data_IF_963191945731
#
_entry.id   IF_963191945731
#
_cell.length_a   1.000
_cell.length_b   1.000
_cell.length_c   1.000
_cell.angle_alpha   90.00
_cell.angle_beta   90.00
_cell.angle_gamma   90.00
#
_symmetry.space_group_name_H-M   'P 1'
#
loop_
_entity.id
_entity.type
_entity.pdbx_description
1 polymer ?
#
# COMPACT_ATOMS: atom_id res chain seq x y z
N UNK A 1 14.87 23.75 -8.88
CA UNK A 1 14.82 22.75 -7.66
C UNK A 1 13.90 21.76 -8.10
N UNK A 2 14.19 20.28 -7.66
CA UNK A 2 13.68 19.78 -8.24
C UNK A 2 13.02 18.91 -6.80
N UNK A 3 11.59 18.69 -6.62
CA UNK A 3 11.04 18.30 -5.70
C UNK A 3 11.35 16.96 -5.96
N UNK A 4 11.55 16.01 -5.18
CA UNK A 4 11.51 14.86 -5.01
C UNK A 4 10.54 14.17 -4.22
N UNK A 5 9.13 13.61 -4.81
CA UNK A 5 8.24 13.51 -3.93
C UNK A 5 8.62 11.82 -3.33
N UNK A 6 8.13 11.61 -1.98
CA UNK A 6 8.60 10.49 -1.57
C UNK A 6 7.62 9.28 -1.92
N UNK A 7 8.30 8.34 -2.30
CA UNK A 7 7.36 7.03 -2.98
C UNK A 7 6.92 6.16 -1.96
N UNK A 8 5.72 6.44 -1.63
CA UNK A 8 5.08 5.64 -0.42
C UNK A 8 5.21 4.25 -0.31
N UNK A 9 5.54 3.94 0.50
CA UNK A 9 5.77 2.21 0.48
C UNK A 9 4.36 1.52 0.51
N UNK A 10 3.91 1.14 -1.09
CA UNK A 10 3.39 -0.18 -0.71
C UNK A 10 4.32 -1.40 -0.60
N UNK A 11 4.14 -1.75 0.55
CA UNK A 11 4.99 -2.68 1.28
C UNK A 11 4.69 -4.25 0.72
N UNK A 12 5.63 -5.06 0.64
CA UNK A 12 5.07 -6.74 1.23
C UNK A 12 4.33 -7.35 0.46
N UNK A 13 4.50 -7.02 -1.14
CA UNK A 13 3.93 -8.60 -2.07
C UNK A 13 5.19 -9.01 -2.33
N UNK A 14 4.99 -9.86 -1.51
CA UNK A 14 7.30 -11.12 -1.84
C UNK A 14 7.12 -10.67 -3.09
N UNK A 15 8.68 -10.15 -3.54
CA UNK A 15 9.23 -10.66 -4.52
C UNK A 15 9.62 -12.00 -5.27
N UNK A 16 9.23 -13.19 -5.01
CA UNK A 16 9.27 -14.37 -5.11
C UNK A 16 8.19 -14.81 -5.83
N UNK A 17 7.26 -14.22 -6.51
CA UNK A 17 6.04 -14.03 -7.35
C UNK A 17 6.10 -13.48 -8.39
N UNK A 18 7.09 -12.36 -8.92
CA UNK A 18 7.16 -11.83 -9.62
C UNK A 18 8.16 -12.81 -11.21
N UNK A 19 8.75 -13.29 -10.86
CA UNK A 19 9.43 -14.31 -11.91
C UNK A 19 8.47 -15.27 -12.66
N UNK A 20 7.23 -15.66 -11.91
CA UNK A 20 6.15 -16.61 -12.30
C UNK A 20 5.38 -16.17 -13.52
N UNK A 21 5.36 -14.74 -13.65
CA UNK A 21 4.06 -14.01 -14.90
C UNK A 21 4.78 -13.45 -16.18
N UNK A 22 4.42 -13.57 -17.11
CA UNK A 22 5.12 -13.77 -18.82
C UNK A 22 5.18 -11.89 -18.50
N UNK A 23 6.34 -11.67 -18.58
CA UNK A 23 6.48 -9.97 -19.05
C UNK A 23 5.19 -9.27 -19.86
N UNK A 24 5.04 -9.71 -20.78
CA UNK A 24 3.54 -9.04 -21.44
C UNK A 24 2.99 -8.43 -20.20
N UNK A 25 2.47 -9.68 -18.74
CA UNK A 25 1.30 -9.22 -17.83
C UNK A 25 2.42 -8.63 -16.75
N UNK A 26 3.42 -8.41 -16.41
CA UNK A 26 3.90 -7.65 -15.57
C UNK A 26 4.23 -6.20 -16.36
N UNK A 27 3.83 -5.86 -17.43
CA UNK A 27 4.04 -4.50 -17.96
C UNK A 27 2.91 -3.91 -18.00
N UNK A 28 1.12 -5.20 -18.57
CA UNK A 28 0.27 -4.90 -17.87
C UNK A 28 -0.20 -4.17 -16.44
N UNK A 29 0.24 -4.80 -15.68
CA UNK A 29 0.49 -4.53 -14.02
C UNK A 29 1.48 -3.39 -13.61
N UNK A 30 2.15 -2.80 -14.46
CA UNK A 30 3.36 -1.89 -13.64
C UNK A 30 2.71 -0.60 -14.77
N UNK A 31 1.86 -0.59 -15.86
CA UNK A 31 1.55 0.70 -16.28
C UNK A 31 0.49 1.32 -15.45
N UNK A 32 0.71 1.57 -14.67
CA UNK A 32 -0.93 2.70 -14.12
C UNK A 32 -1.22 3.67 -15.25
N UNK A 33 -2.71 4.02 -14.30
CA UNK A 33 -2.99 4.91 -15.80
C UNK A 33 -2.50 6.67 -15.59
N UNK A 34 -1.91 6.94 -16.73
CA UNK A 34 -0.89 7.80 -16.74
C UNK A 34 0.48 8.24 -16.91
N UNK A 35 0.91 6.90 -16.99
CA UNK A 35 2.51 6.79 -17.13
C UNK A 35 2.54 6.31 -18.82
N UNK A 36 2.96 7.35 -19.52
CA UNK A 36 2.80 7.52 -20.95
C UNK A 36 4.01 6.57 -21.68
N UNK A 37 4.71 5.30 -21.11
CA UNK A 37 5.45 4.09 -21.75
C UNK A 37 5.04 3.47 -23.09
N UNK A 38 4.61 4.06 -23.73
CA UNK A 38 3.93 3.75 -24.85
C UNK A 38 5.37 3.68 -25.93
N UNK A 39 6.10 2.41 -25.64
CA UNK A 39 7.49 2.62 -26.49
C UNK A 39 8.76 1.84 -26.28
N UNK A 40 8.76 1.62 -24.75
CA UNK A 40 9.60 0.50 -24.50
C UNK A 40 9.37 -0.69 -23.96
N UNK A 41 9.70 -1.83 -25.49
CA UNK A 41 9.64 -3.33 -25.11
C UNK A 41 10.12 -3.58 -23.89
N UNK A 42 8.71 -4.70 -23.33
CA UNK A 42 8.94 -5.19 -21.91
C UNK A 42 10.29 -6.25 -21.59
N UNK A 43 11.45 -6.13 -21.05
CA UNK A 43 12.64 -6.85 -20.64
C UNK A 43 12.50 -8.40 -20.55
N UNK A 44 12.20 -9.09 -21.47
CA UNK A 44 11.90 -10.95 -20.99
C UNK A 44 12.78 -11.04 -19.52
N UNK A 45 11.32 -11.98 -19.08
CA UNK A 45 11.70 -12.12 -17.84
C UNK A 45 12.28 -13.52 -17.83
N UNK A 46 12.69 -14.59 -16.43
CA UNK A 46 13.30 -15.69 -16.86
C UNK A 46 12.61 -16.98 -17.31
N UNK A 47 11.15 -16.62 -17.14
CA UNK A 47 10.06 -17.76 -17.15
C UNK A 47 9.79 -18.06 -19.12
N UNK A 48 10.09 -16.10 -19.27
CA UNK A 48 9.60 -16.26 -20.85
C UNK A 48 11.04 -16.87 -21.52
N UNK A 49 12.13 -16.55 -20.97
CA UNK A 49 13.70 -17.43 -21.75
C UNK A 49 13.40 -19.47 -21.40
N UNK A 50 12.61 -19.89 -20.14
CA UNK A 50 12.44 -20.69 -19.89
C UNK A 50 11.20 -21.33 -20.57
N UNK A 51 10.14 -20.85 -21.22
CA UNK A 51 9.95 -21.46 -22.55
C UNK A 51 9.69 -21.36 -23.49
N UNK A 52 11.44 -20.79 -23.85
CA UNK A 52 11.70 -20.32 -25.16
C UNK A 52 12.47 -21.31 -25.82
N UNK A 53 13.60 -21.91 -24.09
CA UNK A 53 14.13 -22.72 -24.61
C UNK A 53 13.27 -23.79 -24.22
N UNK A 54 11.99 -24.17 -23.76
CA UNK A 54 11.26 -25.36 -23.57
C UNK A 54 10.73 -26.11 -25.03
N UNK A 55 10.31 -24.78 -25.57
CA UNK A 55 9.49 -25.12 -27.09
C UNK A 55 10.95 -25.45 -27.46
N UNK A 56 11.75 -24.70 -28.01
CA UNK A 56 12.90 -25.22 -28.63
C UNK A 56 13.27 -26.42 -28.67
N UNK A 57 13.67 -27.01 -27.46
CA UNK A 57 14.16 -28.47 -27.17
C UNK A 57 12.49 -29.43 -27.99
N UNK A 58 11.62 -28.80 -27.42
CA UNK A 58 10.67 -29.95 -27.69
C UNK A 58 10.82 -30.15 -29.45
N UNK A 59 10.45 -28.94 -30.08
CA UNK A 59 10.96 -29.07 -31.59
C UNK A 59 12.08 -29.87 -32.01
N UNK A 60 13.17 -29.95 -31.01
CA UNK A 60 14.54 -30.26 -31.57
C UNK A 60 13.80 -31.91 -31.12
N UNK A 61 13.36 -32.32 -29.82
CA UNK A 61 12.80 -33.67 -30.07
C UNK A 61 11.63 -33.99 -31.11
N UNK A 62 10.76 -34.16 -30.98
CA UNK A 62 10.11 -33.55 -32.21
C UNK A 62 10.27 -34.01 -33.96
N UNK A 63 11.76 -33.35 -33.71
CA UNK A 63 12.61 -33.16 -35.43
C UNK A 63 13.54 -34.74 -35.05
N UNK A 64 14.02 -34.93 -33.88
CA UNK A 64 14.99 -36.00 -34.14
C UNK A 64 13.98 -37.70 -34.25
N UNK A 65 12.50 -37.32 -33.15
CA UNK A 65 11.58 -38.12 -33.81
C UNK A 65 11.26 -38.76 -35.11
N UNK A 66 11.04 -37.52 -35.91
CA UNK A 66 10.80 -37.67 -37.29
C UNK A 66 11.86 -37.94 -38.00
N UNK A 67 13.21 -37.98 -37.69
CA UNK A 67 14.42 -37.99 -38.70
C UNK A 67 13.92 -39.39 -39.09
N UNK A 68 14.18 -40.21 -37.53
CA UNK A 68 13.51 -41.97 -37.87
C UNK A 68 13.00 -42.26 -38.92
N UNK A 69 12.09 -41.73 -38.47
CA UNK A 69 10.46 -42.10 -39.54
C UNK A 69 11.17 -41.64 -41.54
N UNK A 70 11.60 -40.58 -41.46
CA UNK A 70 12.41 -40.38 -42.92
C UNK A 70 13.06 -41.19 -43.32
N UNK A 71 14.02 -41.53 -42.42
CA UNK A 71 15.13 -42.67 -42.99
C UNK A 71 14.71 -43.91 -43.08
N UNK A 72 13.66 -44.56 -42.66
CA UNK A 72 13.31 -45.78 -42.53
C UNK A 72 11.99 -45.66 -43.38
N UNK A 73 11.60 -44.94 -44.36
CA UNK A 73 10.58 -44.77 -45.30
C UNK A 73 11.57 -45.35 -46.72
N UNK A 74 10.88 -46.92 -47.36
CA UNK A 74 11.71 -47.37 -48.38
C UNK A 74 11.50 -46.96 -49.55
N UNK A 75 12.34 -45.99 -50.40
CA UNK A 75 12.12 -46.10 -51.93
C UNK A 75 12.00 -44.06 -51.88
N UNK A 76 11.89 -43.70 -50.79
CA UNK A 76 12.70 -42.27 -50.72
C UNK A 76 13.57 -41.87 -51.78
N UNK A 77 14.25 -40.89 -52.62
CA UNK A 77 14.94 -40.25 -53.17
C UNK A 77 15.87 -39.53 -52.40
N UNK A 78 17.35 -39.76 -52.32
CA UNK A 78 17.98 -39.24 -51.39
C UNK A 78 17.96 -37.87 -51.44
N UNK A 79 18.17 -37.33 -52.24
CA UNK A 79 17.99 -35.53 -52.52
C UNK A 79 16.25 -35.09 -51.88
N UNK A 80 15.26 -36.01 -51.86
CA UNK A 80 14.28 -35.50 -51.64
C UNK A 80 14.02 -35.87 -49.22
N UNK A 81 15.33 -36.83 -48.82
CA UNK A 81 15.33 -37.13 -48.14
C UNK A 81 16.36 -35.66 -47.08
N UNK A 82 17.54 -35.44 -47.98
CA UNK A 82 18.20 -33.98 -47.45
C UNK A 82 17.32 -32.62 -47.63
N UNK A 83 16.33 -32.92 -48.53
CA UNK A 83 15.52 -31.64 -48.42
C UNK A 83 14.42 -31.42 -47.30
N UNK A 84 14.34 -32.81 -46.97
CA UNK A 84 13.28 -32.81 -46.09
C UNK A 84 14.02 -32.65 -44.25
N UNK A 85 15.25 -33.13 -44.14
CA UNK A 85 15.97 -32.92 -43.26
C UNK A 85 15.79 -31.03 -43.10
N UNK A 86 16.41 -30.99 -44.54
CA UNK A 86 17.14 -29.47 -44.02
C UNK A 86 15.96 -27.98 -43.73
N UNK A 87 14.84 -28.97 -44.34
CA UNK A 87 13.88 -27.52 -44.06
C UNK A 87 13.46 -27.66 -42.75
N UNK A 88 12.74 -29.37 -42.19
CA UNK A 88 13.22 -29.22 -40.63
C UNK A 88 13.75 -28.31 -39.90
N UNK A 89 15.05 -29.00 -40.15
CA UNK A 89 16.05 -27.93 -39.19
C UNK A 89 16.02 -26.79 -39.17
N UNK A 90 15.89 -26.08 -40.50
CA UNK A 90 15.61 -24.75 -40.86
C UNK A 90 14.34 -24.12 -39.91
N UNK A 91 13.34 -25.02 -39.73
CA UNK A 91 12.15 -24.69 -39.22
C UNK A 91 12.34 -24.24 -37.60
N UNK A 92 13.16 -25.40 -36.91
CA UNK A 92 13.41 -25.49 -35.78
C UNK A 92 14.04 -24.20 -35.54
N UNK A 93 15.30 -24.00 -36.08
CA UNK A 93 15.21 -22.52 -36.06
C UNK A 93 14.35 -21.39 -35.91
N UNK A 94 13.68 -21.24 -36.91
CA UNK A 94 12.36 -20.65 -37.00
C UNK A 94 11.73 -19.91 -35.79
N UNK A 95 11.81 -21.36 -35.03
CA UNK A 95 11.11 -21.31 -33.77
C UNK A 95 11.41 -19.67 -32.83
N UNK A 96 12.58 -19.29 -32.73
CA UNK A 96 12.89 -17.90 -32.39
C UNK A 96 12.03 -16.78 -32.91
N UNK A 97 11.31 -17.05 -34.31
CA UNK A 97 10.57 -15.92 -34.58
C UNK A 97 9.22 -15.44 -34.21
N UNK A 98 8.91 -16.83 -33.17
CA UNK A 98 6.74 -16.89 -33.27
C UNK A 98 7.16 -15.68 -31.84
N UNK A 99 7.72 -15.28 -31.38
CA UNK A 99 7.12 -14.17 -30.25
C UNK A 99 7.09 -12.77 -31.64
N UNK A 100 7.89 -12.61 -32.30
CA UNK A 100 7.83 -11.35 -33.30
C UNK A 100 6.82 -11.33 -34.09
N UNK A 101 7.01 -12.39 -34.81
CA UNK A 101 5.81 -12.48 -36.37
C UNK A 101 4.98 -13.79 -36.02
N UNK A 102 4.58 -14.21 -34.77
CA UNK A 102 3.64 -15.48 -34.71
C UNK A 102 2.57 -15.96 -35.65
N UNK A 103 2.17 -14.99 -36.30
CA UNK A 103 1.46 -15.12 -37.46
C UNK A 103 1.78 -15.42 -38.78
N UNK A 104 2.94 -14.75 -38.77
CA UNK A 104 3.53 -14.98 -40.15
C UNK A 104 4.13 -16.45 -40.20
N UNK A 105 4.87 -16.77 -38.93
CA UNK A 105 5.57 -18.14 -39.06
C UNK A 105 4.66 -19.37 -38.95
N UNK A 106 3.34 -19.44 -38.65
CA UNK A 106 2.17 -20.18 -38.98
C UNK A 106 1.88 -20.25 -39.84
N UNK A 107 1.54 -19.17 -40.78
CA UNK A 107 1.24 -19.19 -42.18
C UNK A 107 2.97 -19.67 -42.83
N UNK A 108 3.91 -19.50 -42.71
CA UNK A 108 5.32 -19.89 -43.64
C UNK A 108 5.34 -21.93 -43.24
N UNK A 109 4.75 -22.10 -42.16
CA UNK A 109 4.55 -23.13 -41.61
C UNK A 109 3.92 -24.25 -42.39
N UNK A 110 2.52 -23.38 -43.07
CA UNK A 110 1.49 -24.10 -44.03
C UNK A 110 1.98 -25.13 -44.94
N UNK A 111 2.91 -24.51 -46.26
CA UNK A 111 3.52 -25.54 -47.36
C UNK A 111 5.06 -25.74 -46.90
N UNK A 112 5.55 -25.40 -45.29
CA UNK A 112 6.93 -25.86 -45.27
C UNK A 112 6.37 -27.12 -44.85
N UNK A 113 5.65 -27.56 -43.47
CA UNK A 113 5.24 -28.47 -42.99
C UNK A 113 4.57 -29.73 -43.93
N UNK A 114 3.79 -29.26 -45.36
CA UNK A 114 2.98 -29.99 -46.10
C UNK A 114 4.64 -30.64 -46.79
N UNK A 115 5.42 -29.59 -47.27
CA UNK A 115 6.56 -30.36 -48.10
C UNK A 115 7.51 -31.63 -47.20
N UNK A 116 7.56 -31.00 -45.88
CA UNK A 116 8.18 -31.61 -45.11
C UNK A 116 8.04 -32.46 -43.97
N UNK A 117 8.04 -33.56 -43.44
CA UNK A 117 7.59 -34.11 -42.15
C UNK A 117 8.06 -33.90 -40.82
N UNK A 118 9.36 -33.58 -41.14
CA UNK A 118 10.32 -32.80 -40.28
C UNK A 118 9.89 -32.15 -39.62
N UNK A 119 9.06 -31.03 -39.62
CA UNK A 119 8.51 -29.88 -39.89
C UNK A 119 7.40 -29.98 -39.15
N UNK A 120 6.57 -30.96 -38.60
CA UNK A 120 5.56 -31.25 -38.02
C UNK A 120 5.43 -30.81 -36.84
N UNK A 121 6.65 -30.50 -36.02
CA UNK A 121 6.33 -30.33 -34.84
C UNK A 121 6.60 -29.25 -34.77
N UNK A 122 7.07 -28.23 -35.26
CA UNK A 122 7.14 -26.83 -35.62
C UNK A 122 5.90 -25.81 -36.08
N UNK A 123 5.22 -26.79 -37.45
CA UNK A 123 3.71 -26.66 -37.14
C UNK A 123 3.20 -26.25 -36.20
N UNK A 124 3.30 -27.32 -35.09
CA UNK A 124 2.18 -27.50 -33.74
C UNK A 124 2.58 -26.09 -32.78
N UNK A 125 3.95 -25.91 -32.69
CA UNK A 125 4.47 -25.18 -31.56
C UNK A 125 3.48 -23.78 -32.03
N UNK A 126 3.90 -23.00 -33.46
CA UNK A 126 3.20 -22.09 -34.17
C UNK A 126 1.80 -21.87 -34.12
N UNK A 127 1.54 -22.73 -34.70
CA UNK A 127 0.13 -22.81 -33.85
C UNK A 127 -0.69 -22.81 -32.60
N UNK A 128 0.22 -23.16 -31.80
CA UNK A 128 -0.46 -23.11 -30.52
C UNK A 128 -0.13 -21.85 -30.03
N UNK A 129 1.08 -20.98 -30.82
CA UNK A 129 1.49 -19.80 -30.28
C UNK A 129 0.56 -18.71 -30.84
N UNK A 130 0.00 -19.04 -31.98
CA UNK A 130 -1.04 -18.25 -32.63
C UNK A 130 -2.23 -18.42 -31.48
N UNK A 131 -2.78 -19.43 -31.14
CA UNK A 131 -3.87 -19.61 -30.44
C UNK A 131 -3.97 -19.39 -28.86
N UNK A 132 -2.64 -19.10 -28.75
CA UNK A 132 -2.42 -18.26 -27.36
C UNK A 132 -3.01 -16.63 -27.15
N UNK A 133 -1.96 -16.05 -28.53
CA UNK A 133 -1.74 -14.74 -28.72
C UNK A 133 -2.85 -13.90 -29.45
N UNK A 134 -3.57 -14.54 -30.22
CA UNK A 134 -4.00 -13.78 -31.26
C UNK A 134 -5.34 -14.24 -31.46
N UNK A 135 -6.57 -13.45 -32.18
CA UNK A 135 -7.94 -13.51 -31.99
C UNK A 135 -7.96 -14.82 -33.06
N UNK A 136 -8.94 -15.17 -32.31
CA UNK A 136 -9.68 -16.68 -32.91
C UNK A 136 -9.62 -16.69 -34.23
N UNK A 137 -10.34 -16.33 -35.22
CA UNK A 137 -9.90 -15.91 -36.70
C UNK A 137 -9.06 -16.36 -37.24
N UNK A 138 -7.74 -16.09 -36.69
CA UNK A 138 -6.86 -16.56 -37.22
C UNK A 138 -6.11 -17.69 -37.04
N UNK A 139 -6.89 -17.98 -35.98
CA UNK A 139 -6.55 -19.58 -35.54
C UNK A 139 -7.37 -20.34 -36.39
N UNK A 140 -8.42 -20.07 -36.47
CA UNK A 140 -9.33 -20.36 -37.10
C UNK A 140 -8.90 -20.92 -39.03
N UNK A 141 -8.58 -19.42 -39.47
CA UNK A 141 -8.03 -20.01 -41.04
C UNK A 141 -6.56 -20.57 -41.11
N UNK A 142 -5.42 -20.41 -39.93
CA UNK A 142 -4.33 -21.15 -40.14
C UNK A 142 -4.88 -22.62 -39.66
N UNK A 143 -5.70 -23.27 -38.77
CA UNK A 143 -5.87 -24.31 -38.40
C UNK A 143 -6.87 -24.84 -39.70
N UNK A 144 -7.74 -24.30 -40.46
CA UNK A 144 -8.30 -24.60 -40.83
C UNK A 144 -7.59 -24.93 -42.30
N UNK A 145 -6.83 -24.25 -42.65
CA UNK A 145 -5.49 -24.33 -43.75
C UNK A 145 -5.07 -25.94 -43.57
N UNK A 146 -4.29 -26.29 -42.21
CA UNK A 146 -3.89 -27.23 -41.66
C UNK A 146 -4.21 -27.97 -42.01
N UNK A 147 -5.56 -28.18 -41.47
CA UNK A 147 -6.62 -29.29 -41.35
C UNK A 147 -6.88 -29.97 -42.87
N UNK A 148 -7.35 -29.21 -43.53
CA UNK A 148 -7.72 -29.48 -45.29
C UNK A 148 -6.76 -29.84 -45.62
N UNK A 149 -4.99 -29.78 -45.72
CA UNK A 149 -4.19 -30.16 -46.33
C UNK A 149 -4.00 -31.78 -45.47
N UNK A 150 -4.10 -31.60 -44.67
CA UNK A 150 -3.94 -33.45 -43.50
C UNK A 150 -4.32 -34.82 -44.32
N UNK A 151 -5.47 -34.64 -45.15
CA UNK A 151 -5.56 -35.82 -46.07
C UNK A 151 -4.73 -36.23 -47.07
N UNK A 152 -4.74 -35.00 -47.87
CA UNK A 152 -3.84 -34.95 -49.07
C UNK A 152 -2.43 -35.38 -48.56
N UNK A 153 -1.98 -34.86 -47.65
CA UNK A 153 -0.67 -34.99 -46.95
C UNK A 153 -0.50 -37.10 -47.03
N UNK A 154 -1.45 -37.03 -45.84
CA UNK A 154 -1.56 -38.61 -45.78
C UNK A 154 -1.76 -39.74 -47.11
N UNK A 155 -1.93 -39.02 -48.02
CA UNK A 155 -2.64 -39.46 -49.32
C UNK A 155 -1.51 -39.95 -49.90
N UNK A 156 -0.55 -38.73 -50.23
CA UNK A 156 0.82 -38.59 -50.88
C UNK A 156 1.93 -39.43 -50.28
N UNK A 157 2.04 -39.13 -48.88
CA UNK A 157 2.90 -39.91 -48.09
C UNK A 157 2.62 -40.70 -46.93
N UNK A 158 2.15 -42.25 -46.99
CA UNK A 158 1.10 -43.07 -46.48
C UNK A 158 2.33 -43.38 -45.47
N UNK A 159 1.92 -43.22 -44.25
CA UNK A 159 2.76 -43.66 -42.90
C UNK A 159 2.82 -45.21 -42.94
N UNK A 160 3.43 -46.24 -42.89
CA UNK A 160 3.96 -47.68 -42.72
C UNK A 160 3.01 -48.45 -41.62
N UNK A 161 2.82 -47.45 -40.54
CA UNK A 161 2.80 -48.30 -39.01
C UNK A 161 0.92 -48.09 -39.10
N UNK A 162 0.85 -47.52 -39.46
CA UNK A 162 -0.73 -46.71 -39.51
C UNK A 162 -1.73 -46.51 -40.95
N UNK A 163 -2.97 -46.63 -40.73
CA UNK A 163 -3.61 -47.24 -41.59
C UNK A 163 -3.90 -45.60 -42.31
N UNK A 164 -4.50 -44.92 -43.52
CA UNK A 164 -4.74 -43.90 -44.13
C UNK A 164 -6.03 -43.31 -43.08
N UNK A 165 -6.60 -43.38 -42.68
CA UNK A 165 -7.93 -43.17 -41.51
C UNK A 165 -7.35 -42.97 -39.92
N UNK A 166 -6.62 -43.71 -39.81
CA UNK A 166 -5.30 -43.95 -38.58
C UNK A 166 -4.98 -42.42 -38.79
N UNK A 167 -4.03 -42.03 -39.49
CA UNK A 167 -3.00 -41.21 -39.62
C UNK A 167 -3.92 -39.57 -39.65
N UNK A 168 -4.66 -39.90 -40.41
CA UNK A 168 -5.73 -38.32 -40.55
C UNK A 168 -6.00 -38.58 -39.59
N UNK A 169 -6.82 -39.21 -38.40
CA UNK A 169 -8.00 -39.46 -37.29
C UNK A 169 -6.85 -38.02 -36.30
N UNK A 170 -5.26 -38.77 -36.25
CA UNK A 170 -4.33 -38.61 -35.35
C UNK A 170 -3.54 -37.45 -35.73
N UNK A 171 -3.49 -36.80 -36.97
CA UNK A 171 -3.35 -35.39 -37.24
C UNK A 171 -4.54 -34.47 -36.74
N UNK A 172 -5.54 -34.98 -37.20
CA UNK A 172 -6.95 -34.02 -36.68
C UNK A 172 -6.65 -33.71 -35.22
N UNK A 173 -7.19 -35.11 -34.45
CA UNK A 173 -6.67 -34.89 -32.92
C UNK A 173 -5.83 -34.20 -32.59
N UNK A 174 -4.73 -34.34 -32.73
CA UNK A 174 -3.64 -33.79 -32.08
C UNK A 174 -3.60 -32.03 -32.49
N UNK A 175 -4.07 -31.73 -33.63
CA UNK A 175 -4.43 -30.39 -33.93
C UNK A 175 -4.97 -30.00 -33.74
N UNK A 176 -6.50 -30.59 -33.27
CA UNK A 176 -7.77 -30.09 -32.40
C UNK A 176 -7.23 -29.76 -30.95
N UNK A 177 -6.45 -30.57 -30.40
CA UNK A 177 -5.70 -30.22 -28.98
C UNK A 177 -5.35 -29.06 -29.01
N UNK A 178 -3.92 -29.26 -29.43
CA UNK A 178 -3.08 -28.22 -29.43
C UNK A 178 -4.04 -26.75 -29.57
N UNK A 179 -4.88 -26.57 -30.41
CA UNK A 179 -5.83 -25.38 -30.47
C UNK A 179 -6.59 -24.83 -29.15
N UNK A 180 -6.89 -26.25 -28.69
CA UNK A 180 -8.20 -26.28 -27.92
C UNK A 180 -7.08 -25.72 -26.17
N UNK A 181 -6.13 -26.53 -26.48
CA UNK A 181 -5.17 -26.11 -25.02
C UNK A 181 -4.59 -24.94 -25.22
N UNK A 182 -3.93 -24.27 -26.43
CA UNK A 182 -3.91 -23.26 -26.66
C UNK A 182 -4.75 -21.65 -26.30
N UNK A 183 -6.09 -21.90 -26.53
CA UNK A 183 -7.45 -21.20 -26.45
C UNK A 183 -7.68 -21.72 -24.68
N UNK A 184 -7.43 -22.82 -24.27
CA UNK A 184 -7.83 -22.60 -22.62
C UNK A 184 -6.80 -21.76 -21.96
N UNK A 185 -5.56 -21.64 -22.42
CA UNK A 185 -4.30 -20.98 -21.81
C UNK A 185 -4.95 -19.56 -22.04
N UNK A 186 -5.21 -19.10 -22.97
CA UNK A 186 -5.40 -17.99 -23.11
C UNK A 186 -7.06 -17.37 -22.68
N UNK A 187 -8.52 -17.79 -22.88
CA UNK A 187 -9.21 -17.78 -21.63
C UNK A 187 -8.68 -17.66 -20.40
N UNK A 188 -7.87 -18.55 -19.59
CA UNK A 188 -7.68 -19.05 -18.51
C UNK A 188 -6.42 -17.23 -17.88
N UNK A 189 -5.44 -16.95 -18.87
CA UNK A 189 -5.33 -15.85 -18.20
C UNK A 189 -5.81 -14.50 -18.86
N UNK A 190 -6.97 -14.79 -19.36
CA UNK A 190 -7.95 -13.28 -19.89
C UNK A 190 -8.85 -13.30 -18.71
N UNK A 191 -9.38 -14.62 -17.89
CA UNK A 191 -10.21 -14.80 -16.72
C UNK A 191 -9.39 -14.05 -15.43
N UNK A 192 -7.92 -14.06 -15.42
CA UNK A 192 -7.19 -13.74 -14.06
C UNK A 192 -6.54 -11.78 -14.47
N UNK A 193 -6.32 -11.74 -15.87
CA UNK A 193 -6.30 -10.39 -15.57
C UNK A 193 -7.89 -9.49 -15.35
N UNK A 194 -9.12 -10.26 -15.35
CA UNK A 194 -10.37 -9.65 -15.42
C UNK A 194 -10.84 -9.63 -13.94
N UNK A 195 -10.30 -10.86 -13.14
CA UNK A 195 -10.44 -10.57 -11.74
C UNK A 195 -9.80 -9.75 -10.77
N UNK A 196 -8.51 -9.83 -11.20
CA UNK A 196 -7.78 -8.57 -10.64
C UNK A 196 -8.36 -7.13 -10.93
N UNK A 197 -8.40 -6.92 -12.15
CA UNK A 197 -9.17 -5.42 -12.21
C UNK A 197 -10.05 -5.45 -11.34
N UNK A 198 -11.43 -6.53 -11.36
CA UNK A 198 -11.94 -6.29 -10.76
C UNK A 198 -11.88 -6.18 -9.04
N UNK A 199 -11.14 -7.02 -8.69
CA UNK A 199 -10.52 -6.68 -7.01
C UNK A 199 -9.94 -5.37 -6.98
N UNK A 200 -9.12 -4.88 -8.07
CA UNK A 200 -8.48 -3.18 -7.40
C UNK A 200 -9.67 -2.48 -7.96
N UNK A 201 -10.90 -2.38 -8.61
CA UNK A 201 -11.75 -1.96 -8.36
C UNK A 201 -12.83 -1.71 -7.01
N UNK A 202 -13.00 -2.97 -6.96
CA UNK A 202 -13.61 -3.25 -5.72
C UNK A 202 -12.66 -2.57 -4.32
N UNK A 203 -11.46 -2.84 -4.27
CA UNK A 203 -10.32 -1.76 -3.40
C UNK A 203 -10.70 -0.35 -3.58
N UNK A 204 -11.00 0.11 -4.49
CA UNK A 204 -10.86 1.78 -4.78
C UNK A 204 -12.21 2.30 -4.39
N UNK A 205 -13.31 1.37 -4.64
CA UNK A 205 -14.65 1.78 -4.37
C UNK A 205 -14.80 1.71 -2.57
N UNK A 206 -14.13 0.49 -1.81
CA UNK A 206 -14.56 0.25 -0.57
C UNK A 206 -13.43 1.52 -0.01
N UNK A 207 -12.32 1.80 -0.22
CA UNK A 207 -11.51 3.26 0.47
C UNK A 207 -12.40 4.27 -0.25
N UNK A 208 -13.02 4.54 -0.84
CA UNK A 208 -14.47 5.90 -1.55
C UNK A 208 -15.10 5.74 -0.25
N UNK A 209 -16.04 4.73 -0.26
CA UNK A 209 -16.98 4.35 0.21
C UNK A 209 -16.60 4.71 2.35
N UNK A 210 -15.25 4.12 2.63
CA UNK A 210 -15.03 4.47 4.00
C UNK A 210 -14.38 5.92 4.13
N UNK A 211 -14.01 7.02 3.23
CA UNK A 211 -13.39 8.35 3.10
C UNK A 211 -14.99 8.84 2.89
N UNK A 212 -15.89 8.97 2.41
CA UNK A 212 -16.85 9.40 2.56
C UNK A 212 -17.89 9.24 4.21
N UNK A 213 -17.69 7.51 4.47
CA UNK A 213 -18.37 7.66 5.73
C UNK A 213 -17.65 8.14 6.55
N UNK A 214 -16.55 8.35 6.76
CA UNK A 214 -15.87 9.44 7.95
C UNK A 214 -16.28 10.80 7.72
N UNK A 215 -16.38 11.36 6.29
CA UNK A 215 -16.87 12.91 6.28
C UNK A 215 -18.15 12.76 7.00
N UNK A 216 -19.44 11.88 6.33
CA UNK A 216 -20.46 12.19 6.84
C UNK A 216 -20.30 11.87 8.36
N UNK A 217 -20.05 11.38 9.37
CA UNK A 217 -19.92 10.89 10.06
C UNK A 217 -19.68 12.46 11.10
N UNK A 218 -18.28 12.91 10.63
CA UNK A 218 -17.84 13.86 11.15
C UNK A 218 -18.80 15.37 10.87
N UNK A 219 -19.43 15.24 9.97
CA UNK A 219 -20.48 15.97 9.45
C UNK A 219 -21.86 15.89 10.89
N UNK A 220 -22.05 14.88 11.15
CA UNK A 220 -23.58 14.71 11.65
C UNK A 220 -22.98 15.16 13.15
N UNK A 221 -21.69 15.09 13.26
CA UNK A 221 -21.58 15.35 15.06
C UNK A 221 -20.92 16.70 14.59
N UNK A 222 -20.08 17.39 14.12
CA UNK A 222 -20.39 18.93 13.63
C UNK A 222 -21.97 19.48 13.97
N UNK A 223 -23.08 18.81 13.55
CA UNK A 223 -24.29 19.19 13.66
C UNK A 223 -24.98 19.08 15.09
N UNK A 224 -24.78 17.73 15.69
CA UNK A 224 -25.36 17.46 16.93
C UNK A 224 -24.49 18.42 18.02
N UNK A 225 -23.24 19.13 17.82
CA UNK A 225 -22.74 19.89 18.52
C UNK A 225 -23.16 21.08 17.95
N UNK A 226 -23.20 21.23 16.96
CA UNK A 226 -23.74 23.22 16.85
C UNK A 226 -25.50 23.11 18.02
N UNK A 227 -26.35 22.26 17.54
CA UNK A 227 -27.44 22.20 18.67
C UNK A 227 -27.51 22.40 19.41
N UNK A 228 -26.25 21.94 20.59
CA UNK A 228 -25.85 21.60 21.99
C UNK A 228 -25.68 23.12 22.10
N UNK A 229 -24.82 23.72 21.49
CA UNK A 229 -24.01 24.91 21.95
C UNK A 229 -25.40 25.49 21.65
N UNK A 230 -25.75 26.47 20.22
CA UNK A 230 -27.52 26.89 20.23
C UNK A 230 -28.04 26.71 21.39
N UNK A 231 -28.20 25.61 21.92
CA UNK A 231 -29.33 25.47 23.20
C UNK A 231 -28.66 26.52 24.65
N UNK A 232 -27.30 26.02 24.60
CA UNK A 232 -26.92 26.72 25.91
C UNK A 232 -26.70 28.03 25.32
N UNK A 233 -26.07 28.82 24.52
CA UNK A 233 -26.21 29.87 24.69
C UNK A 233 -27.73 30.72 24.45
N UNK A 234 -28.68 30.02 23.95
CA UNK A 234 -29.90 30.50 24.30
C UNK A 234 -30.33 30.60 25.46
N UNK A 235 -30.00 29.40 26.57
CA UNK A 235 -29.97 29.80 27.98
C UNK A 235 -29.14 31.17 28.47
N UNK A 236 -27.97 30.68 28.08
CA UNK A 236 -27.00 32.25 28.42
C UNK A 236 -27.57 33.40 28.46
N UNK A 237 -28.30 33.95 27.28
CA UNK A 237 -29.00 35.08 26.95
C UNK A 237 -30.07 35.31 27.67
N UNK A 238 -31.17 34.19 27.85
CA UNK A 238 -32.21 34.70 27.85
C UNK A 238 -32.31 34.89 29.94
N UNK A 239 -30.85 34.21 30.42
CA UNK A 239 -30.66 34.81 32.37
C UNK A 239 -29.48 35.62 32.08
N UNK A 240 -29.12 36.01 31.17
CA UNK A 240 -28.27 37.80 31.21
C UNK A 240 -29.45 38.18 31.03
N UNK A 241 -30.68 38.54 29.87
CA UNK A 241 -31.77 39.16 29.58
C UNK A 241 -32.67 39.70 30.80
N UNK A 242 -32.67 38.65 31.42
CA UNK A 242 -33.66 38.71 32.65
C UNK A 242 -33.22 39.53 34.19
N UNK A 243 -31.77 39.44 33.80
CA UNK A 243 -30.62 40.49 34.74
C UNK A 243 -31.02 41.84 34.30
N UNK A 244 -30.54 41.66 32.89
CA UNK A 244 -30.84 43.55 32.07
C UNK A 244 -32.02 44.13 32.78
N UNK A 245 -33.13 43.21 32.80
CA UNK A 245 -34.33 43.19 33.17
C UNK A 245 -35.33 44.07 34.16
N UNK A 246 -34.54 43.63 35.32
CA UNK A 246 -34.59 43.13 37.13
C UNK A 246 -33.16 44.24 37.90
N UNK A 247 -33.21 45.40 37.41
CA UNK A 247 -31.52 46.18 37.67
C UNK A 247 -31.72 46.49 39.05
N UNK A 248 -33.24 46.38 40.02
CA UNK A 248 -33.64 46.61 41.84
C UNK A 248 -33.85 45.20 42.28
N UNK A 249 -33.54 43.95 41.33
CA UNK A 249 -33.61 42.80 42.31
C UNK A 249 -32.36 42.60 43.35
N UNK A 250 -33.44 41.71 44.41
CA UNK A 250 -32.65 41.78 45.29
C UNK A 250 -30.93 40.96 45.07
N UNK A 251 -29.90 41.25 46.31
CA UNK A 251 -28.29 41.31 45.53
C UNK A 251 -27.95 39.72 45.69
N UNK A 252 -29.15 38.70 46.30
CA UNK A 252 -28.59 37.34 46.24
C UNK A 252 -28.96 36.56 44.70
N UNK A 253 -29.90 37.41 44.54
CA UNK A 253 -30.90 37.02 43.00
C UNK A 253 -29.87 37.06 41.94
N UNK A 254 -29.14 38.37 41.88
CA UNK A 254 -27.84 39.12 40.99
C UNK A 254 -27.06 37.63 40.98
N UNK A 255 -26.43 37.55 42.38
CA UNK A 255 -25.23 36.41 42.91
C UNK A 255 -25.73 35.13 42.05
N UNK A 256 -26.75 35.15 42.19
CA UNK A 256 -27.44 33.23 41.41
C UNK A 256 -27.29 33.36 40.36
N UNK A 257 -27.93 34.20 39.81
CA UNK A 257 -28.59 34.53 38.23
C UNK A 257 -26.81 34.70 37.55
N UNK A 258 -25.80 35.48 38.55
CA UNK A 258 -24.41 35.48 37.67
C UNK A 258 -23.59 34.39 37.88
N UNK A 259 -23.57 33.50 39.08
CA UNK A 259 -23.18 32.27 39.21
C UNK A 259 -23.55 31.11 37.96
N UNK A 260 -24.93 31.32 37.73
CA UNK A 260 -25.90 30.14 36.42
C UNK A 260 -24.78 30.59 35.40
N UNK A 261 -25.15 31.75 35.53
CA UNK A 261 -24.32 32.30 33.71
C UNK A 261 -23.10 32.11 33.82
N UNK A 262 -22.08 32.36 34.76
CA UNK A 262 -20.52 31.70 34.86
C UNK A 262 -20.65 30.11 34.45
N UNK A 263 -21.51 29.02 35.16
CA UNK A 263 -20.86 28.02 35.51
C UNK A 263 -21.76 27.56 33.41
N UNK A 264 -22.48 27.94 33.24
CA UNK A 264 -23.20 27.77 31.63
C UNK A 264 -22.03 27.59 30.63
N UNK A 265 -21.00 29.21 31.04
CA UNK A 265 -20.23 29.59 30.17
C UNK A 265 -19.03 28.62 30.07
N UNK A 266 -18.62 28.13 31.42
CA UNK A 266 -17.53 27.58 31.89
C UNK A 266 -17.75 25.99 31.05
N UNK A 267 -19.15 25.62 30.80
CA UNK A 267 -19.40 23.96 30.38
C UNK A 267 -19.76 23.99 29.21
N UNK A 268 -20.00 25.18 28.71
CA UNK A 268 -19.96 25.25 27.14
C UNK A 268 -18.51 25.31 26.42
N UNK A 269 -17.33 26.22 27.16
CA UNK A 269 -16.46 26.24 27.07
C UNK A 269 -15.33 24.65 27.00
N UNK A 270 -16.40 24.09 27.77
CA UNK A 270 -15.37 22.74 27.77
C UNK A 270 -16.09 21.73 26.90
N UNK A 271 -17.23 21.70 26.53
CA UNK A 271 -17.68 21.49 25.14
C UNK A 271 -17.12 21.55 24.02
N UNK A 272 -17.16 22.67 24.20
CA UNK A 272 -16.12 23.48 22.87
C UNK A 272 -14.62 22.87 22.76
N UNK A 273 -14.18 22.61 23.96
CA UNK A 273 -12.99 22.64 23.82
C UNK A 273 -12.68 20.63 23.28
N UNK A 274 -13.60 19.61 23.91
CA UNK A 274 -13.32 18.90 23.84
C UNK A 274 -14.10 18.32 22.44
N UNK A 275 -15.25 18.92 21.96
CA UNK A 275 -15.10 19.19 20.01
C UNK A 275 -14.34 19.15 18.87
N UNK A 276 -13.13 20.14 18.96
CA UNK A 276 -12.40 20.33 18.95
C UNK A 276 -11.36 19.50 18.88
N UNK A 277 -11.30 18.91 20.06
CA UNK A 277 -9.82 17.60 20.50
C UNK A 277 -10.63 16.54 19.22
N UNK A 278 -11.94 16.43 19.55
CA UNK A 278 -12.38 14.96 18.47
C UNK A 278 -11.80 15.18 17.12
N UNK A 279 -12.59 16.25 16.72
CA UNK A 279 -12.31 16.86 15.27
C UNK A 279 -10.68 17.26 14.89
N UNK A 280 -10.08 16.94 15.45
CA UNK A 280 -8.30 17.08 15.72
C UNK A 280 -7.71 16.10 15.54
N UNK A 281 -8.25 14.81 16.39
CA UNK A 281 -7.44 13.66 16.22
C UNK A 281 -7.75 12.81 14.94
N UNK A 282 -8.37 13.62 14.30
CA UNK A 282 -8.61 12.69 13.28
C UNK A 282 -7.74 13.81 11.72
N UNK A 283 -7.35 14.83 12.31
CA UNK A 283 -5.94 14.98 10.86
C UNK A 283 -4.39 14.60 12.15
N UNK A 284 -3.93 13.83 11.05
CA UNK A 284 -2.45 13.74 11.04
C UNK A 284 -1.95 15.11 11.67
N UNK A 285 -1.00 15.30 12.53
CA UNK A 285 -0.29 15.96 13.50
C UNK A 285 0.31 17.39 11.99
N UNK A 286 0.57 16.97 11.36
CA UNK A 286 0.85 17.73 10.04
C UNK A 286 -0.14 18.51 9.26
N UNK A 287 -0.96 18.88 9.97
CA UNK A 287 -1.94 20.11 9.49
C UNK A 287 -2.18 21.39 10.06
N UNK A 288 -1.10 21.19 11.63
CA UNK A 288 -0.78 22.48 11.90
C UNK A 288 -0.02 23.94 11.68
N UNK A 289 -0.61 23.90 10.29
CA UNK A 289 -0.22 25.56 10.12
C UNK A 289 1.41 26.08 10.24
N UNK A 290 1.91 25.92 9.18
CA UNK A 290 3.42 26.72 8.68
C UNK A 290 4.16 27.20 9.73
N UNK A 291 4.14 26.37 11.20
CA UNK A 291 5.34 27.07 11.99
C UNK A 291 5.54 25.55 12.21
N UNK A 292 7.04 25.49 12.37
CA UNK A 292 8.26 24.65 12.73
C UNK A 292 7.33 23.89 14.33
N UNK A 293 6.85 22.81 14.35
CA UNK A 293 6.53 22.44 16.00
C UNK A 293 7.48 22.47 16.83
N UNK A 294 7.62 22.89 18.18
CA UNK A 294 8.28 22.76 19.17
C UNK A 294 9.33 21.41 19.11
N UNK A 295 10.24 21.33 19.69
CA UNK A 295 11.47 20.22 19.30
C UNK A 295 11.94 20.40 20.96
N UNK A 296 12.96 19.51 21.20
CA UNK A 296 13.99 19.19 22.01
C UNK A 296 14.69 20.97 22.50
N UNK A 297 14.71 21.19 21.50
CA UNK A 297 16.11 22.54 21.16
C UNK A 297 15.29 23.36 22.02
N UNK A 298 13.29 23.36 21.93
CA UNK A 298 12.68 24.44 22.46
C UNK A 298 12.16 24.50 23.94
N UNK A 299 13.23 23.35 24.72
CA UNK A 299 12.32 23.67 25.99
C UNK A 299 13.11 24.58 27.34
N UNK A 300 14.38 25.39 26.63
CA UNK A 300 14.50 26.64 27.67
C UNK A 300 13.72 27.36 27.01
N UNK A 301 12.16 28.05 25.98
CA UNK A 301 11.82 28.86 25.86
C UNK A 301 10.61 28.33 26.65
N UNK A 302 9.97 27.13 26.68
CA UNK A 302 9.04 26.69 27.01
C UNK A 302 8.95 27.16 29.02
N UNK A 303 10.47 26.45 29.13
CA UNK A 303 10.58 26.75 30.51
C UNK A 303 10.58 28.88 30.94
N UNK A 304 11.33 29.16 30.24
CA UNK A 304 11.20 30.76 30.36
C UNK A 304 9.76 31.37 30.39
N UNK A 305 8.85 30.65 29.80
CA UNK A 305 7.43 30.75 29.59
C UNK A 305 6.84 30.61 31.13
N UNK A 306 7.40 29.41 31.79
CA UNK A 306 6.91 28.86 32.65
C UNK A 306 7.01 30.10 34.27
N UNK A 307 8.53 30.33 33.75
CA UNK A 307 9.12 31.15 35.37
C UNK A 307 8.45 32.63 34.83
N UNK A 308 8.19 33.57 33.64
CA UNK A 308 7.23 34.28 33.33
C UNK A 308 6.17 34.50 33.65
N UNK A 309 5.51 32.98 33.99
CA UNK A 309 4.57 32.96 34.76
C UNK A 309 4.47 32.64 36.07
N UNK A 310 5.40 32.74 37.05
CA UNK A 310 5.43 32.94 38.54
C UNK A 310 5.88 31.07 38.75
N UNK A 311 6.21 30.46 38.04
CA UNK A 311 6.48 29.12 38.31
C UNK A 311 7.90 29.25 38.70
N UNK A 312 8.22 28.59 39.48
CA UNK A 312 9.86 27.77 40.04
C UNK A 312 10.26 26.56 39.12
N UNK A 313 11.11 26.73 37.98
CA UNK A 313 11.85 25.79 37.19
C UNK A 313 12.62 25.86 37.36
N UNK A 314 13.48 24.65 37.61
CA UNK A 314 15.19 24.54 37.20
C UNK A 314 15.06 23.32 35.90
N UNK A 315 15.72 23.55 34.95
CA UNK A 315 16.26 22.87 33.55
C UNK A 315 17.52 22.27 33.59
N UNK A 316 17.55 20.80 33.74
CA UNK A 316 19.00 20.18 33.66
C UNK A 316 18.84 19.25 32.35
N UNK A 317 19.62 19.89 31.12
CA UNK A 317 19.70 19.23 29.85
C UNK A 317 20.85 18.42 29.72
N UNK A 318 20.78 17.10 29.86
CA UNK A 318 22.16 16.31 29.62
C UNK A 318 22.63 15.73 28.37
N UNK A 319 22.20 16.34 27.42
CA UNK A 319 21.75 16.05 25.52
C UNK A 319 23.02 16.52 24.98
N UNK A 320 23.84 15.94 24.88
CA UNK A 320 25.39 16.72 23.87
C UNK A 320 24.76 17.48 22.69
N UNK A 321 23.98 16.58 21.98
CA UNK A 321 23.34 17.64 20.64
C UNK A 321 21.26 17.83 20.45
N UNK A 322 21.13 18.68 21.10
CA UNK A 322 19.93 18.43 21.24
C UNK A 322 19.01 18.87 20.16
N UNK A 323 19.56 19.33 19.01
CA UNK A 323 19.39 19.63 17.95
C UNK A 323 20.03 18.19 16.90
N UNK A 324 20.64 17.35 17.26
CA UNK A 324 20.65 15.69 17.13
C UNK A 324 19.47 14.90 16.87
N UNK A 325 18.45 14.96 17.69
CA UNK A 325 17.87 14.56 18.55
C UNK A 325 16.16 14.15 17.35
N UNK A 326 16.00 13.10 16.67
CA UNK A 326 15.31 13.06 15.22
C UNK A 326 13.77 13.77 16.19
N UNK A 327 13.29 14.48 15.13
CA UNK A 327 12.27 15.50 15.25
C UNK A 327 10.54 15.21 15.92
N UNK A 328 10.32 13.58 15.37
CA UNK A 328 9.62 13.07 16.03
C UNK A 328 9.91 12.77 17.48
N UNK A 329 10.91 12.28 18.09
CA UNK A 329 11.53 12.21 19.08
C UNK A 329 11.71 13.29 20.18
N UNK A 330 12.44 14.90 19.44
CA UNK A 330 11.72 15.40 20.17
C UNK A 330 10.59 16.41 20.46
N UNK A 331 9.60 16.32 19.64
CA UNK A 331 8.31 16.64 19.94
C UNK A 331 7.69 15.83 20.98
N UNK A 332 7.72 14.59 20.71
CA UNK A 332 6.82 13.65 22.20
C UNK A 332 7.43 14.11 23.22
N UNK A 333 9.00 14.47 23.49
CA UNK A 333 9.94 14.66 24.57
C UNK A 333 9.19 16.32 25.19
N UNK A 334 9.17 17.54 24.03
CA UNK A 334 8.88 18.26 24.21
C UNK A 334 7.34 18.11 24.86
N UNK A 335 6.05 17.65 24.49
CA UNK A 335 4.87 17.45 24.66
C UNK A 335 4.53 16.99 26.43
N UNK A 336 5.50 16.21 26.42
CA UNK A 336 5.59 15.53 27.86
C UNK A 336 6.24 16.51 29.00
N UNK A 337 7.22 17.01 28.81
CA UNK A 337 7.36 18.18 29.44
C UNK A 337 6.40 19.14 29.81
N UNK A 338 6.05 19.82 28.81
CA UNK A 338 4.96 20.83 28.58
C UNK A 338 3.58 20.43 29.18
N UNK A 339 3.13 19.29 28.94
CA UNK A 339 1.82 18.61 30.06
C UNK A 339 2.13 18.78 31.60
N UNK A 340 3.38 17.91 31.65
CA UNK A 340 3.71 17.94 33.27
C UNK A 340 3.94 18.73 33.74
N UNK A 341 4.54 19.93 33.24
CA UNK A 341 4.89 21.42 33.79
C UNK A 341 3.49 22.46 33.82
N UNK A 342 2.50 21.67 33.10
CA UNK A 342 1.41 22.32 32.94
C UNK A 342 0.15 21.79 34.34
N UNK A 343 0.44 20.47 34.90
CA UNK A 343 0.15 19.63 35.63
C UNK A 343 0.49 19.98 37.05
N UNK A 344 1.92 20.19 37.45
CA UNK A 344 2.91 20.43 38.43
C UNK A 344 1.99 22.47 38.93
N UNK A 345 1.57 23.03 37.66
CA UNK A 345 1.47 24.62 37.97
C UNK A 345 -0.12 24.33 38.43
N UNK A 346 -0.85 23.28 38.18
CA UNK A 346 -2.45 23.25 38.64
C UNK A 346 -2.88 22.80 40.27
N UNK A 347 -1.47 21.43 40.50
CA UNK A 347 -1.84 20.51 41.25
C UNK A 347 -0.55 20.99 42.61
N UNK A 348 0.40 21.83 41.87
CA UNK A 348 1.42 22.25 43.27
C UNK A 348 1.85 24.10 42.80
N UNK A 349 1.15 24.74 42.60
CA UNK A 349 1.73 25.86 43.06
C UNK A 349 2.62 26.35 43.81
N UNK A 350 3.93 27.21 43.59
CA UNK A 350 4.62 27.33 44.25
C UNK A 350 5.59 26.95 44.67
N UNK A 351 5.60 25.50 44.15
CA UNK A 351 7.00 24.77 44.94
C UNK A 351 7.98 24.54 43.40
N UNK A 352 9.17 24.44 43.97
CA UNK A 352 9.77 24.05 42.76
C UNK A 352 9.71 22.69 41.52
N UNK A 353 9.95 22.82 40.45
CA UNK A 353 9.52 22.14 39.71
C UNK A 353 11.37 22.07 38.66
N UNK A 354 11.84 20.69 38.92
CA UNK A 354 12.77 20.00 38.10
C UNK A 354 12.78 19.28 36.75
N UNK A 355 13.06 19.80 35.95
CA UNK A 355 13.00 19.17 34.50
C UNK A 355 14.38 18.98 34.21
N UNK A 356 14.58 17.79 34.45
CA UNK A 356 16.07 16.59 33.60
C UNK A 356 15.64 15.91 32.62
N UNK A 357 16.59 16.01 31.19
CA UNK A 357 16.47 15.65 30.35
C UNK A 357 17.70 14.89 30.19
N UNK A 358 17.70 13.55 29.94
CA UNK A 358 19.24 13.23 29.76
C UNK A 358 18.90 11.66 28.85
N UNK A 359 20.16 11.68 27.47
CA UNK A 359 20.32 11.26 26.91
C UNK A 359 21.10 10.88 25.45
N UNK A 360 21.61 10.05 25.34
CA UNK A 360 22.63 9.46 23.97
C UNK A 360 22.38 8.73 22.84
N UNK A 361 23.05 9.29 21.12
CA UNK A 361 22.57 8.24 20.65
C UNK A 361 22.76 6.90 20.62
N UNK A 362 21.77 6.03 20.43
CA UNK A 362 22.20 4.66 20.68
C UNK A 362 21.58 3.44 22.03
N UNK A 363 20.92 4.43 22.50
CA UNK A 363 20.79 4.32 24.16
C UNK A 363 18.73 5.44 24.38
N UNK A 364 18.45 5.57 25.22
CA UNK A 364 17.40 6.32 25.30
C UNK A 364 17.10 7.70 25.45
N UNK A 365 16.46 8.04 25.44
CA UNK A 365 15.93 10.10 25.96
C UNK A 365 15.21 9.75 27.08
N UNK A 366 15.50 9.96 28.23
CA UNK A 366 14.73 10.12 29.62
C UNK A 366 14.33 11.44 29.79
N UNK A 367 13.39 12.03 29.54
CA UNK A 367 12.48 13.07 30.35
C UNK A 367 11.76 13.20 31.94
N UNK A 368 12.28 13.70 32.67
CA UNK A 368 11.81 13.52 34.26
C UNK A 368 11.54 15.15 34.71
N UNK A 369 9.88 15.20 35.17
CA UNK A 369 9.46 16.46 35.66
C UNK A 369 8.70 15.96 36.98
N UNK A 370 9.62 16.70 38.03
CA UNK A 370 9.31 16.27 39.89
C UNK A 370 9.31 17.52 40.20
N UNK A 371 8.22 16.98 40.99
CA UNK A 371 7.71 18.72 42.46
C UNK A 371 7.47 18.03 43.43
N UNK A 372 7.56 18.80 44.82
CA UNK A 372 7.76 18.44 46.05
C UNK A 372 6.44 18.56 46.54
N UNK A 373 6.00 17.80 47.64
CA UNK A 373 4.61 18.03 48.16
C UNK A 373 4.33 19.64 48.26
N UNK A 374 3.14 19.86 47.82
CA UNK A 374 2.92 21.67 48.02
C UNK A 374 2.60 21.64 49.33
N UNK A 375 3.45 23.25 50.24
CA UNK A 375 3.50 23.44 51.52
C UNK A 375 2.04 23.68 51.80
N UNK A 376 0.94 23.96 50.98
CA UNK A 376 -0.12 24.27 51.47
C UNK A 376 -1.27 23.40 51.00
N UNK A 377 -2.43 23.28 51.85
CA UNK A 377 -3.51 22.57 51.40
C UNK A 377 -4.24 23.12 49.91
N UNK A 378 -3.64 22.93 48.78
CA UNK A 378 -3.84 22.67 47.52
C UNK A 378 -5.61 21.99 47.40
N UNK A 379 -6.74 23.15 47.29
CA UNK A 379 -8.03 22.88 46.81
C UNK A 379 -7.96 21.34 45.28
N UNK A 380 -8.74 20.39 45.67
CA UNK A 380 -8.86 19.48 44.51
C UNK A 380 -9.26 19.93 43.45
N UNK A 381 -8.88 20.00 42.74
CA UNK A 381 -8.98 20.37 41.37
C UNK A 381 -9.12 19.22 40.30
N UNK A 382 -10.63 18.91 40.18
CA UNK A 382 -10.81 17.71 39.56
C UNK A 382 -10.38 17.67 38.00
N UNK A 383 -9.05 17.20 37.81
CA UNK A 383 -8.27 16.95 36.75
C UNK A 383 -9.27 15.60 35.76
N UNK A 384 -9.57 15.69 34.38
CA UNK A 384 -10.09 14.52 34.00
C UNK A 384 -9.12 13.46 33.30
N UNK A 385 -8.14 13.47 34.47
CA UNK A 385 -7.26 12.73 33.76
C UNK A 385 -6.46 11.86 32.29
N UNK A 386 -7.50 12.96 31.49
CA UNK A 386 -6.79 12.80 29.78
C UNK A 386 -5.89 12.81 29.62
N UNK A 387 -4.86 14.40 30.51
CA UNK A 387 -3.41 14.79 29.71
C UNK A 387 -2.77 13.34 30.03
N UNK A 388 -2.56 12.72 30.89
CA UNK A 388 -1.58 11.30 31.31
C UNK A 388 -1.95 10.36 30.12
N UNK A 389 -2.98 10.31 30.29
CA UNK A 389 -3.38 8.96 29.48
C UNK A 389 -2.77 9.20 27.80
N UNK A 390 -3.36 10.47 27.12
CA UNK A 390 -2.90 10.79 25.79
C UNK A 390 -1.18 10.43 25.80
N UNK A 391 -0.26 11.12 27.51
CA UNK A 391 1.08 11.16 27.25
C UNK A 391 1.45 9.47 27.02
N UNK A 392 0.73 9.12 27.67
CA UNK A 392 1.16 7.50 27.87
C UNK A 392 0.99 6.99 26.65
N UNK A 393 -0.28 6.92 25.74
CA UNK A 393 -0.60 6.99 24.43
C UNK A 393 0.83 7.33 23.52
N UNK A 394 0.87 8.28 23.57
CA UNK A 394 1.95 8.78 22.11
C UNK A 394 3.91 8.56 22.73
N UNK A 395 3.29 8.53 24.22
CA UNK A 395 5.00 7.34 24.63
C UNK A 395 5.23 6.02 23.72
N UNK A 396 4.26 5.52 23.94
CA UNK A 396 3.84 3.75 23.52
C UNK A 396 4.03 3.80 21.94
N UNK A 397 3.16 4.76 21.39
CA UNK A 397 3.72 5.05 19.64
C UNK A 397 4.75 5.22 19.28
N UNK A 398 5.75 6.29 20.16
CA UNK A 398 7.05 6.28 19.69
C UNK A 398 8.38 4.90 20.20
N UNK A 399 7.48 4.31 20.97
CA UNK A 399 8.36 2.67 20.67
C UNK A 399 8.81 2.67 22.54
N UNK A 400 8.59 3.95 23.30
CA UNK A 400 8.82 4.14 24.65
C UNK A 400 7.81 3.97 25.61
N UNK A 401 7.83 4.12 26.92
CA UNK A 401 6.88 4.60 28.14
C UNK A 401 6.73 5.65 28.72
N UNK A 402 5.98 5.86 29.74
CA UNK A 402 6.00 6.92 30.35
C UNK A 402 5.03 6.07 31.69
N UNK A 403 6.32 6.31 32.71
CA UNK A 403 5.33 6.43 34.20
C UNK A 403 5.36 7.66 35.34
N UNK A 404 4.31 7.34 35.72
CA UNK A 404 3.94 8.84 36.70
C UNK A 404 3.26 8.00 37.66
N UNK A 405 3.51 9.02 39.02
CA UNK A 405 3.43 8.35 40.28
C UNK A 405 3.76 9.58 41.54
N UNK A 406 2.94 9.20 43.12
CA UNK A 406 3.04 10.11 43.59
C UNK A 406 4.94 9.25 44.12
N UNK A 407 5.82 10.42 44.53
CA UNK A 407 7.22 10.12 45.17
C UNK A 407 7.25 9.60 46.32
N UNK A 408 7.93 8.79 47.33
CA UNK A 408 8.21 8.86 48.71
C UNK A 408 7.90 9.96 49.49
N UNK A 409 8.32 11.29 48.92
CA UNK A 409 8.50 12.51 50.03
C UNK A 409 7.03 13.38 49.48
N UNK A 410 6.19 12.72 49.44
CA UNK A 410 4.70 12.95 48.81
C UNK A 410 4.84 14.31 47.88
N UNK A 411 5.88 13.92 47.18
CA UNK A 411 5.61 15.01 45.95
C UNK A 411 5.12 14.03 44.62
N UNK A 412 5.16 14.58 43.48
CA UNK A 412 4.74 13.70 42.07
C UNK A 412 5.59 13.66 40.96
N UNK A 413 6.11 12.78 40.23
CA UNK A 413 6.94 12.91 39.61
C UNK A 413 6.47 11.99 38.18
N UNK A 414 6.62 12.59 36.64
CA UNK A 414 6.47 11.86 35.71
C UNK A 414 7.79 11.89 34.72
N UNK A 415 7.43 10.45 34.99
CA UNK A 415 9.40 10.01 33.89
C UNK A 415 8.64 9.35 32.60
N UNK A 416 8.72 10.05 30.95
CA UNK A 416 9.09 9.53 29.96
C UNK A 416 10.46 8.93 29.66
N UNK A 417 10.06 7.85 28.88
CA UNK A 417 11.50 6.92 28.21
C UNK A 417 11.51 6.80 26.87
N UNK A 418 12.09 7.00 26.34
CA UNK A 418 11.87 7.24 24.48
C UNK A 418 13.39 6.77 24.36
N UNK A 419 13.00 5.33 23.25
CA UNK A 419 14.23 4.87 22.36
C UNK A 419 14.73 5.81 21.41
N UNK A 420 16.10 6.13 21.67
CA UNK A 420 17.18 6.74 20.67
C UNK A 420 18.25 6.19 19.87
N UNK A 421 17.41 5.51 18.77
CA UNK A 421 17.97 4.77 17.55
C UNK A 421 19.08 6.01 17.49
N UNK A 422 20.14 5.00 16.98
CA UNK A 422 21.50 5.16 16.96
C UNK A 422 21.86 5.52 15.43
#
# INVERSE_FOLDING_TARGET
VRGDTPQQATGYAEPVRRWMFPSAVLHELDAGPGTGTAGRRPRRTARDWIVDVCCYLLVWALFAVSVQSVLDTPGLPGPLVVLDLTLGALSCQAVWLRRRWPVGLAVAMIPVGFASDTAGGVCLVALFTVAVHRPLRYVGWIAGAQLLLVPLFYWLRPEPDLSYAGAVAFALLLTVSVVGWGMFVRSKRQLMLSLRDRARRAETEARLRAEQAQRLAREDIAREMHDVLAHRLTLLSVHAGALEFRPDAPREEIARAAGVIRESAHEALQDLREIIGVLRAGESDDAAGGRPQPTLAGLDGLVAECRDAGMKVTLDLRVPDPGAVPASLGRTAYRIAQEALTNARKHAPGTEVALTVTGTPGDALTITVANPAPEADVPHVPGSGQGLIGLTERATLAGGRLDHGPTPDGGFRVRGTLPWGG
#
